data_IF_734939870465
#
_entry.id   IF_734939870465
#
_cell.length_a   1.000
_cell.length_b   1.000
_cell.length_c   1.000
_cell.angle_alpha   90.00
_cell.angle_beta   90.00
_cell.angle_gamma   90.00
#
_symmetry.space_group_name_H-M   'P 1'
#
loop_
_entity.id
_entity.type
_entity.pdbx_description
1 polymer ?
#
# COMPACT_ATOMS: atom_id res chain seq x y z
N UNK A 1 19.58 36.03 -47.83
CA UNK A 1 18.86 37.18 -48.50
C UNK A 1 19.71 38.56 -47.59
N UNK A 2 20.60 39.33 -48.18
CA UNK A 2 21.05 40.52 -48.73
C UNK A 2 20.44 41.09 -47.33
N UNK A 3 21.64 42.55 -47.70
CA UNK A 3 22.41 43.06 -47.91
C UNK A 3 22.89 44.53 -47.06
N UNK A 4 24.27 45.00 -47.17
CA UNK A 4 24.42 45.96 -46.89
C UNK A 4 23.78 47.24 -46.08
N UNK A 5 25.05 47.23 -45.07
CA UNK A 5 25.71 48.33 -44.22
C UNK A 5 26.16 49.37 -45.41
N UNK A 6 25.12 50.74 -45.73
CA UNK A 6 25.25 51.93 -46.82
C UNK A 6 25.41 52.73 -45.37
N UNK A 7 26.86 53.08 -45.08
CA UNK A 7 27.35 54.29 -44.65
C UNK A 7 27.18 55.57 -45.90
N UNK A 8 27.01 56.88 -46.00
CA UNK A 8 27.63 57.83 -46.36
C UNK A 8 28.24 58.91 -45.74
N UNK A 9 29.42 59.57 -45.89
CA UNK A 9 30.09 59.96 -45.02
C UNK A 9 29.63 61.47 -46.08
N UNK A 10 29.17 62.65 -45.07
CA UNK A 10 28.96 63.92 -45.66
C UNK A 10 29.50 64.54 -44.54
N UNK A 11 30.62 65.27 -45.18
CA UNK A 11 31.26 66.61 -45.03
C UNK A 11 30.48 67.87 -45.16
N UNK A 12 30.66 68.53 -44.28
CA UNK A 12 29.79 70.16 -44.54
C UNK A 12 30.43 71.06 -43.81
N UNK A 13 31.37 71.67 -44.73
CA UNK A 13 32.34 72.84 -44.71
C UNK A 13 31.24 74.28 -44.11
N UNK A 14 32.21 74.49 -42.98
CA UNK A 14 32.02 75.87 -42.67
C UNK A 14 32.11 76.98 -43.43
N UNK A 15 31.22 76.86 -44.00
CA UNK A 15 31.64 78.71 -45.21
C UNK A 15 31.16 79.60 -44.32
N UNK A 16 32.24 81.03 -44.12
CA UNK A 16 31.73 81.90 -43.80
C UNK A 16 31.03 83.15 -44.91
N UNK A 17 30.54 84.59 -44.00
CA UNK A 17 29.84 85.29 -44.44
C UNK A 17 28.49 85.23 -44.90
N UNK A 18 27.94 85.99 -43.84
CA UNK A 18 27.31 87.75 -44.54
C UNK A 18 26.23 87.52 -43.43
N UNK A 19 26.14 89.07 -43.25
CA UNK A 19 25.57 89.86 -42.40
C UNK A 19 24.10 90.26 -43.24
N UNK A 20 23.28 90.72 -42.59
CA UNK A 20 22.39 91.19 -43.33
C UNK A 20 20.94 91.31 -41.62
N UNK A 21 20.72 92.71 -41.79
CA UNK A 21 19.96 93.20 -40.44
C UNK A 21 18.72 92.41 -40.79
N UNK A 22 18.63 91.79 -39.05
CA UNK A 22 16.77 91.45 -38.97
C UNK A 22 16.41 92.12 -37.61
N UNK A 23 15.31 93.34 -37.43
CA UNK A 23 14.82 93.59 -36.19
C UNK A 23 15.13 92.81 -34.51
N UNK A 24 15.46 93.08 -33.84
CA UNK A 24 16.17 93.18 -32.43
C UNK A 24 14.77 92.40 -31.87
N UNK A 25 13.74 92.26 -32.04
CA UNK A 25 12.53 91.85 -31.96
C UNK A 25 12.44 90.94 -32.23
N UNK A 26 11.98 90.34 -33.70
CA UNK A 26 11.80 88.92 -33.68
C UNK A 26 12.59 88.07 -33.74
N UNK A 27 13.90 88.12 -33.29
CA UNK A 27 15.24 87.01 -32.79
C UNK A 27 15.03 87.12 -31.43
N UNK A 28 14.53 87.94 -30.68
CA UNK A 28 14.00 87.84 -29.29
C UNK A 28 13.24 86.73 -28.87
N UNK A 29 12.24 87.13 -29.79
CA UNK A 29 11.18 85.61 -29.72
C UNK A 29 11.28 84.73 -29.72
N UNK A 30 12.26 84.40 -31.15
CA UNK A 30 12.13 82.60 -31.88
C UNK A 30 13.28 82.32 -30.38
N UNK A 31 14.00 82.98 -30.35
CA UNK A 31 15.55 83.01 -29.11
C UNK A 31 14.59 81.88 -28.08
N UNK A 32 14.09 82.71 -27.46
CA UNK A 32 12.64 82.46 -26.09
C UNK A 32 12.26 81.66 -26.06
N UNK A 33 11.37 81.07 -27.48
CA UNK A 33 10.93 79.68 -27.46
C UNK A 33 11.90 78.40 -27.78
N UNK A 34 12.43 79.17 -28.22
CA UNK A 34 14.03 77.88 -28.16
C UNK A 34 14.51 77.56 -26.74
N UNK A 35 14.63 78.09 -26.30
CA UNK A 35 15.15 78.14 -24.89
C UNK A 35 14.13 77.16 -24.26
N UNK A 36 12.76 77.69 -24.23
CA UNK A 36 11.61 77.11 -23.56
C UNK A 36 11.87 75.59 -24.10
N UNK A 37 11.78 75.53 -25.00
CA UNK A 37 12.05 73.63 -26.23
C UNK A 37 13.02 73.02 -25.46
N UNK A 38 14.13 73.39 -25.19
CA UNK A 38 15.33 72.95 -24.82
C UNK A 38 14.99 73.11 -23.43
N UNK A 39 14.36 73.62 -22.02
CA UNK A 39 13.91 73.28 -21.00
C UNK A 39 12.81 72.39 -20.69
N UNK A 40 11.84 72.19 -21.81
CA UNK A 40 11.16 70.89 -21.53
C UNK A 40 11.66 69.89 -21.84
N UNK A 41 12.67 69.83 -23.44
CA UNK A 41 12.98 68.55 -23.44
C UNK A 41 14.23 67.79 -22.34
N UNK A 42 14.59 68.76 -21.63
CA UNK A 42 15.69 68.45 -20.57
C UNK A 42 15.18 67.77 -19.41
N UNK A 43 13.82 68.39 -18.85
CA UNK A 43 12.67 67.26 -18.38
C UNK A 43 11.88 66.84 -18.47
N UNK A 44 11.79 66.02 -20.28
CA UNK A 44 11.39 64.96 -20.10
C UNK A 44 12.44 64.24 -20.03
N UNK A 45 13.36 64.58 -20.97
CA UNK A 45 14.60 63.35 -20.54
C UNK A 45 15.08 63.02 -19.02
N UNK A 46 14.53 63.87 -18.01
CA UNK A 46 15.28 63.72 -16.59
C UNK A 46 14.02 62.70 -16.36
N UNK A 47 12.74 63.32 -16.92
CA UNK A 47 11.29 62.10 -15.97
C UNK A 47 11.94 60.85 -16.56
N UNK A 48 12.14 60.84 -18.24
CA UNK A 48 12.14 58.87 -19.05
C UNK A 48 13.78 58.59 -18.03
N UNK A 49 14.71 59.09 -17.45
CA UNK A 49 15.83 58.85 -16.96
C UNK A 49 15.31 58.13 -15.30
N UNK A 50 14.48 58.89 -14.93
CA UNK A 50 13.77 58.42 -13.39
C UNK A 50 12.72 57.43 -13.70
N UNK A 51 12.04 57.41 -14.55
CA UNK A 51 11.58 56.14 -14.94
C UNK A 51 11.80 54.68 -15.30
N UNK A 52 13.17 55.25 -16.12
CA UNK A 52 13.90 54.15 -16.57
C UNK A 52 14.50 53.57 -15.41
N UNK A 53 15.24 54.45 -14.50
CA UNK A 53 15.47 53.85 -13.17
C UNK A 53 14.88 53.08 -11.92
N UNK A 54 13.46 53.40 -12.27
CA UNK A 54 12.37 52.70 -11.94
C UNK A 54 12.07 51.43 -12.16
N UNK A 55 12.00 51.59 -13.47
CA UNK A 55 11.60 50.15 -14.17
C UNK A 55 12.69 49.17 -13.71
N UNK A 56 13.95 50.05 -13.70
CA UNK A 56 15.29 48.96 -13.34
C UNK A 56 15.33 48.26 -12.27
N UNK A 57 15.28 49.29 -11.14
CA UNK A 57 14.94 48.75 -9.84
C UNK A 57 13.55 47.47 -9.54
N UNK A 58 12.64 47.74 -10.33
CA UNK A 58 11.34 47.10 -10.52
C UNK A 58 11.84 45.81 -11.46
N UNK A 59 12.35 45.40 -12.15
CA UNK A 59 12.91 44.51 -12.37
C UNK A 59 14.14 43.94 -11.34
N UNK A 60 14.70 44.18 -11.50
CA UNK A 60 15.78 43.82 -10.36
C UNK A 60 15.08 43.04 -9.24
N UNK A 61 14.14 43.69 -8.68
CA UNK A 61 13.19 42.55 -7.10
C UNK A 61 12.29 41.72 -8.06
N UNK A 62 11.59 41.77 -8.96
CA UNK A 62 11.01 40.98 -9.54
C UNK A 62 11.95 39.20 -9.92
N UNK A 63 13.14 39.88 -10.50
CA UNK A 63 14.06 38.82 -10.65
C UNK A 63 14.63 37.99 -9.63
N UNK A 64 14.59 38.87 -8.46
CA UNK A 64 15.13 38.52 -7.11
C UNK A 64 14.42 38.01 -6.63
N UNK A 65 12.92 37.85 -6.32
CA UNK A 65 11.72 37.40 -5.72
C UNK A 65 11.60 35.86 -6.70
N UNK A 66 11.62 35.76 -8.21
CA UNK A 66 11.44 34.85 -9.60
C UNK A 66 12.77 33.58 -8.56
N UNK A 67 14.17 34.19 -8.22
CA UNK A 67 15.16 33.53 -7.91
C UNK A 67 14.50 32.38 -6.52
N UNK A 68 14.27 33.38 -5.52
CA UNK A 68 13.67 32.64 -4.23
C UNK A 68 12.80 31.78 -4.37
N UNK A 69 12.22 32.32 -5.59
CA UNK A 69 10.71 31.04 -5.36
C UNK A 69 11.22 30.00 -6.28
N UNK A 70 11.84 30.31 -7.32
CA UNK A 70 12.77 28.94 -7.61
C UNK A 70 13.47 27.98 -6.79
N UNK A 71 14.30 28.73 -5.95
CA UNK A 71 15.31 27.93 -4.80
C UNK A 71 13.78 26.70 -4.00
N UNK A 72 13.36 27.67 -3.68
CA UNK A 72 12.16 27.06 -2.68
C UNK A 72 11.56 25.62 -3.34
N UNK A 73 10.77 25.92 -4.86
CA UNK A 73 10.70 24.96 -5.68
C UNK A 73 11.59 23.75 -5.64
N UNK A 74 12.86 24.19 -6.42
CA UNK A 74 13.98 22.91 -6.03
C UNK A 74 13.76 22.12 -5.09
N UNK A 75 14.41 23.03 -3.50
CA UNK A 75 14.14 22.36 -2.61
C UNK A 75 13.17 21.49 -2.28
N UNK A 76 11.69 21.95 -2.36
CA UNK A 76 10.61 21.04 -2.57
C UNK A 76 10.65 19.48 -3.26
N UNK A 77 11.26 20.20 -4.84
CA UNK A 77 11.18 19.26 -5.61
C UNK A 77 12.28 18.15 -5.63
N UNK A 78 13.40 18.15 -4.90
CA UNK A 78 14.49 17.57 -3.92
C UNK A 78 14.08 16.53 -2.95
N UNK A 79 13.15 17.43 -2.13
CA UNK A 79 12.84 16.66 -1.06
C UNK A 79 11.44 15.11 -1.49
N UNK A 80 10.46 15.46 -2.68
CA UNK A 80 9.81 14.37 -3.04
C UNK A 80 10.74 13.18 -4.00
N UNK A 81 11.75 14.16 -4.43
CA UNK A 81 11.97 12.54 -5.29
C UNK A 81 13.40 11.80 -4.47
N UNK A 82 14.32 12.22 -3.20
CA UNK A 82 15.32 11.58 -2.69
C UNK A 82 14.27 11.25 -1.64
N UNK A 83 13.17 11.85 -1.12
CA UNK A 83 12.85 11.67 0.04
C UNK A 83 11.80 10.50 0.25
N UNK A 84 11.56 10.02 -0.81
CA UNK A 84 10.49 8.63 -1.21
C UNK A 84 11.50 7.57 -1.10
N UNK A 85 13.28 7.52 -1.50
CA UNK A 85 13.79 6.04 -1.37
C UNK A 85 14.62 6.30 0.16
N UNK A 86 14.82 7.31 0.36
CA UNK A 86 14.92 7.44 2.16
C UNK A 86 14.30 6.29 2.79
N UNK A 87 12.58 6.89 2.76
CA UNK A 87 11.43 6.47 3.84
C UNK A 87 11.73 4.81 3.25
N UNK A 88 11.73 4.43 1.94
CA UNK A 88 11.41 3.34 1.80
C UNK A 88 12.98 2.04 2.19
N UNK A 89 14.17 2.64 2.26
CA UNK A 89 15.10 2.39 2.38
C UNK A 89 15.15 2.26 4.28
N UNK A 90 14.56 3.23 4.59
CA UNK A 90 14.75 3.11 6.32
C UNK A 90 13.00 2.18 6.37
N UNK A 91 12.11 1.95 6.06
CA UNK A 91 11.27 1.18 6.17
C UNK A 91 11.55 -0.67 5.98
N UNK A 92 12.56 -0.54 5.06
CA UNK A 92 12.66 -1.80 4.88
C UNK A 92 13.51 -1.93 5.76
N UNK A 93 14.69 -1.46 6.46
CA UNK A 93 15.62 -1.81 7.27
C UNK A 93 14.99 -2.05 8.44
N UNK A 94 13.74 -1.21 8.74
CA UNK A 94 12.73 -1.46 9.95
C UNK A 94 11.89 -2.59 9.90
N UNK A 95 12.14 -3.30 8.50
CA UNK A 95 11.12 -4.64 8.92
C UNK A 95 12.12 -5.67 8.90
N UNK A 96 13.08 -5.77 8.58
CA UNK A 96 14.42 -6.83 8.43
C UNK A 96 14.80 -6.82 9.93
N UNK A 97 14.95 -5.44 10.91
CA UNK A 97 14.92 -5.63 12.23
C UNK A 97 13.94 -6.24 13.22
N UNK A 98 12.70 -5.94 12.69
CA UNK A 98 12.01 -6.70 13.15
C UNK A 98 11.19 -7.92 12.94
N UNK A 99 11.83 -8.87 12.11
CA UNK A 99 12.07 -10.00 11.65
C UNK A 99 12.80 -10.90 12.62
N UNK A 100 13.99 -10.34 12.40
CA UNK A 100 15.18 -10.78 13.16
C UNK A 100 14.85 -10.80 15.28
N UNK A 101 14.29 -9.47 15.22
CA UNK A 101 13.36 -9.48 16.55
C UNK A 101 12.54 -10.98 16.41
N UNK A 102 11.60 -11.04 15.68
CA UNK A 102 10.28 -11.87 15.75
C UNK A 102 11.07 -13.81 15.96
N UNK A 103 11.95 -13.70 15.04
CA UNK A 103 12.95 -14.79 15.10
C UNK A 103 13.57 -15.36 16.02
N UNK A 104 14.17 -14.62 16.79
CA UNK A 104 14.38 -14.67 18.22
C UNK A 104 13.53 -14.20 19.76
N UNK A 105 12.31 -14.09 19.20
CA UNK A 105 11.12 -14.30 20.12
C UNK A 105 10.73 -15.71 19.77
N UNK A 106 10.67 -16.38 18.69
CA UNK A 106 10.34 -17.05 18.72
C UNK A 106 11.06 -18.63 18.96
N UNK A 107 12.78 -18.46 18.78
CA UNK A 107 13.59 -19.33 18.91
C UNK A 107 12.93 -19.26 20.67
N UNK A 108 13.68 -18.29 21.55
CA UNK A 108 13.94 -18.24 22.70
C UNK A 108 12.45 -18.61 23.20
N UNK A 109 10.88 -18.20 22.27
CA UNK A 109 10.01 -19.01 23.15
C UNK A 109 9.83 -20.68 22.94
N UNK A 110 10.46 -20.99 22.34
CA UNK A 110 10.06 -22.24 21.80
C UNK A 110 11.32 -23.57 22.80
N UNK A 111 12.60 -22.49 23.08
CA UNK A 111 13.24 -23.24 24.50
C UNK A 111 12.71 -23.14 25.95
N UNK A 112 11.91 -21.71 26.10
CA UNK A 112 11.16 -21.56 27.01
C UNK A 112 9.68 -23.05 27.58
N UNK A 113 9.05 -23.16 26.42
CA UNK A 113 8.09 -24.17 26.36
C UNK A 113 8.85 -25.35 26.72
N UNK A 114 10.44 -25.95 26.07
CA UNK A 114 10.61 -26.79 26.24
C UNK A 114 10.79 -26.95 28.03
N UNK A 115 11.80 -26.12 28.62
CA UNK A 115 12.12 -25.98 29.99
C UNK A 115 11.09 -26.03 30.88
N UNK A 116 9.96 -25.66 30.54
CA UNK A 116 8.52 -25.41 31.45
C UNK A 116 7.85 -26.55 31.33
N UNK A 117 7.94 -27.74 29.88
CA UNK A 117 7.71 -28.72 30.06
C UNK A 117 8.13 -30.04 30.75
N UNK A 118 9.44 -29.51 30.41
CA UNK A 118 10.72 -30.71 31.51
C UNK A 118 10.23 -30.24 32.93
N UNK A 119 10.00 -29.54 33.32
CA UNK A 119 10.01 -28.76 34.51
C UNK A 119 8.54 -29.69 35.18
N UNK A 120 7.85 -29.34 34.44
CA UNK A 120 6.24 -29.93 34.86
C UNK A 120 6.24 -31.03 35.17
N UNK A 121 7.11 -31.77 34.34
CA UNK A 121 7.36 -33.58 33.84
C UNK A 121 7.65 -34.08 35.73
N UNK A 122 8.81 -33.47 35.80
CA UNK A 122 9.27 -33.64 37.08
C UNK A 122 9.17 -33.35 38.29
N UNK A 123 8.04 -31.99 38.48
CA UNK A 123 7.60 -31.42 39.45
C UNK A 123 6.68 -31.92 39.88
N UNK A 124 6.10 -32.51 41.30
CA UNK A 124 4.84 -32.72 41.96
C UNK A 124 4.42 -31.44 42.27
N UNK A 125 3.14 -31.23 41.19
CA UNK A 125 2.68 -29.77 41.59
C UNK A 125 1.08 -30.05 42.47
N UNK A 126 1.49 -29.28 43.63
CA UNK A 126 0.52 -29.34 44.82
C UNK A 126 -1.16 -28.81 44.06
N UNK A 127 -1.24 -27.73 43.36
CA UNK A 127 -2.47 -27.29 42.55
C UNK A 127 -2.74 -28.01 41.21
N UNK A 128 -3.38 -28.93 40.77
CA UNK A 128 -4.13 -29.23 39.59
C UNK A 128 -4.12 -27.98 38.65
N UNK A 129 -5.04 -27.16 39.01
CA UNK A 129 -5.67 -25.75 38.66
C UNK A 129 -4.91 -25.34 38.12
N UNK A 130 -3.25 -24.99 38.96
CA UNK A 130 -2.34 -23.86 38.12
C UNK A 130 -1.45 -24.93 37.12
N UNK A 131 -1.32 -26.12 37.06
CA UNK A 131 -0.73 -26.98 36.18
C UNK A 131 -1.77 -27.19 34.96
N UNK A 132 -2.96 -26.85 35.00
CA UNK A 132 -3.53 -27.49 33.82
C UNK A 132 -3.65 -25.55 33.35
N UNK A 133 -3.19 -24.54 33.61
CA UNK A 133 -3.40 -23.25 33.09
C UNK A 133 -2.31 -23.32 32.60
N UNK A 134 -0.90 -23.67 32.85
CA UNK A 134 0.19 -23.62 32.57
C UNK A 134 0.24 -24.23 31.12
N UNK A 135 -0.34 -25.37 31.43
CA UNK A 135 -0.10 -26.20 30.16
C UNK A 135 -1.60 -25.82 29.11
N UNK A 136 -2.30 -24.88 28.80
CA UNK A 136 -3.59 -24.38 28.13
C UNK A 136 -2.61 -23.32 27.57
N UNK A 137 -1.83 -22.69 28.02
CA UNK A 137 -1.09 -21.37 27.65
C UNK A 137 -0.53 -21.70 26.70
N UNK A 138 0.78 -22.81 27.43
CA UNK A 138 1.90 -23.76 26.24
C UNK A 138 1.22 -24.20 25.38
N UNK A 139 0.30 -24.58 25.28
CA UNK A 139 -1.06 -25.10 23.97
C UNK A 139 -1.20 -24.01 22.93
N UNK A 140 -1.34 -22.77 23.72
CA UNK A 140 -1.83 -21.50 23.11
C UNK A 140 -0.46 -20.82 22.18
N UNK A 141 0.62 -21.02 23.01
CA UNK A 141 2.04 -20.69 22.10
C UNK A 141 1.89 -21.50 21.11
N UNK A 142 2.44 -22.77 21.45
CA UNK A 142 2.56 -23.79 20.35
C UNK A 142 1.76 -23.54 19.26
N UNK A 143 0.37 -23.16 19.27
CA UNK A 143 -0.24 -22.60 18.16
C UNK A 143 -0.33 -21.48 17.09
N UNK A 144 0.12 -20.74 17.84
CA UNK A 144 0.78 -19.04 17.43
C UNK A 144 2.19 -19.68 16.72
N UNK A 145 3.44 -20.50 17.11
CA UNK A 145 4.26 -20.64 16.49
C UNK A 145 4.18 -21.83 15.43
N UNK A 146 3.18 -22.57 15.60
CA UNK A 146 2.97 -23.02 14.38
C UNK A 146 3.72 -24.38 14.66
N UNK A 147 4.06 -24.40 15.78
CA UNK A 147 4.56 -25.67 16.76
C UNK A 147 3.79 -27.12 16.65
N UNK A 148 1.87 -26.34 16.29
CA UNK A 148 1.16 -27.38 15.81
C UNK A 148 1.46 -28.24 14.71
N UNK A 149 2.15 -29.17 15.00
CA UNK A 149 1.53 -30.21 14.18
C UNK A 149 0.29 -30.74 14.76
N UNK A 150 -1.12 -30.22 14.05
CA UNK A 150 -2.21 -30.37 13.88
C UNK A 150 -2.15 -32.45 13.85
N UNK A 151 -2.11 -33.34 14.89
CA UNK A 151 -2.39 -33.97 14.87
C UNK A 151 -3.89 -34.07 14.36
N UNK A 152 -3.73 -34.66 13.01
CA UNK A 152 -5.27 -34.58 11.93
C UNK A 152 -5.93 -35.82 13.05
N UNK A 153 -6.80 -35.26 13.89
CA UNK A 153 -7.81 -36.21 14.51
C UNK A 153 -7.97 -37.33 13.84
N UNK A 154 -7.77 -38.37 15.01
CA UNK A 154 -7.23 -39.77 14.34
C UNK A 154 -8.30 -40.16 13.84
N UNK A 155 -9.10 -39.91 12.64
CA UNK A 155 -10.51 -40.27 12.59
C UNK A 155 -10.48 -41.93 12.07
N UNK A 156 -10.59 -42.63 13.26
CA UNK A 156 -10.52 -44.32 13.05
C UNK A 156 -11.24 -44.54 11.74
N UNK A 157 -10.48 -44.89 10.63
CA UNK A 157 -11.06 -44.79 9.19
C UNK A 157 -11.84 -45.94 9.01
N UNK A 158 -13.07 -45.62 9.00
CA UNK A 158 -14.48 -46.39 8.39
C UNK A 158 -14.27 -47.05 7.46
N UNK A 159 -14.70 -48.47 7.01
CA UNK A 159 -15.03 -49.01 5.43
C UNK A 159 -16.36 -48.81 5.18
N UNK A 160 -16.14 -49.35 3.73
CA UNK A 160 -17.75 -48.83 3.19
C UNK A 160 -18.87 -49.24 3.38
N UNK A 161 -18.88 -50.66 4.53
CA UNK A 161 -20.18 -51.15 5.02
C UNK A 161 -20.22 -50.43 6.47
N UNK A 162 -19.16 -49.53 7.27
CA UNK A 162 -19.72 -49.41 8.42
C UNK A 162 -18.71 -48.18 8.66
N UNK A 163 -18.84 -47.04 7.85
CA UNK A 163 -18.45 -45.39 8.20
C UNK A 163 -19.55 -44.71 9.02
N UNK A 164 -19.06 -42.68 9.20
CA UNK A 164 -19.80 -42.68 10.51
C UNK A 164 -19.37 -41.19 10.13
N UNK A 165 -20.48 -40.89 10.76
CA UNK A 165 -20.50 -39.01 10.68
C UNK A 165 -19.85 -38.56 11.19
N UNK A 166 -18.28 -37.77 11.18
CA UNK A 166 -16.93 -37.64 11.58
C UNK A 166 -18.09 -35.76 12.37
N UNK A 167 -18.44 -34.82 11.32
CA UNK A 167 -18.53 -33.71 11.67
C UNK A 167 -19.79 -33.02 10.22
N UNK A 168 -20.24 -32.09 10.93
CA UNK A 168 -21.26 -31.41 9.78
C UNK A 168 -21.36 -30.05 9.98
N UNK A 169 -20.64 -29.45 8.52
CA UNK A 169 -20.88 -28.35 8.53
C UNK A 169 -22.07 -27.70 8.18
N UNK A 170 -22.41 -26.80 9.41
CA UNK A 170 -23.60 -26.30 9.66
C UNK A 170 -23.70 -24.70 8.07
N UNK A 171 -22.84 -24.32 8.11
CA UNK A 171 -23.34 -23.68 6.80
C UNK A 171 -23.77 -24.32 5.14
N UNK A 172 -22.95 -24.95 4.90
CA UNK A 172 -23.37 -25.70 3.98
C UNK A 172 -24.09 -26.84 3.79
N UNK A 173 -24.25 -27.65 4.59
CA UNK A 173 -25.43 -28.98 5.21
C UNK A 173 -24.25 -30.11 4.71
N UNK A 174 -22.47 -30.15 4.70
CA UNK A 174 -22.31 -30.99 4.12
C UNK A 174 -22.02 -32.06 4.83
N UNK A 175 -21.94 -33.17 5.15
CA UNK A 175 -21.92 -34.51 5.89
C UNK A 175 -20.14 -34.67 6.02
N UNK A 176 -19.35 -34.95 6.96
CA UNK A 176 -18.08 -34.97 6.74
C UNK A 176 -17.71 -37.05 6.56
N UNK A 177 -17.89 -37.67 6.02
CA UNK A 177 -17.57 -38.93 6.84
C UNK A 177 -15.90 -39.80 7.00
N UNK A 178 -16.28 -40.16 7.65
CA UNK A 178 -14.64 -40.84 7.97
C UNK A 178 -13.88 -41.93 7.01
N UNK A 179 -14.47 -41.66 6.21
CA UNK A 179 -14.21 -42.95 5.09
C UNK A 179 -13.60 -42.28 3.18
N UNK A 180 -12.63 -42.75 3.09
CA UNK A 180 -11.95 -41.62 1.65
C UNK A 180 -11.36 -43.24 0.62
N UNK A 181 -10.90 -42.03 0.19
CA UNK A 181 -9.98 -42.69 -1.46
C UNK A 181 -9.15 -44.47 -1.21
N UNK A 182 -8.90 -43.92 0.09
CA UNK A 182 -7.77 -45.23 1.36
C UNK A 182 -8.56 -46.46 1.51
N UNK A 183 -10.12 -45.98 1.64
CA UNK A 183 -10.96 -47.01 1.37
C UNK A 183 -12.45 -47.40 0.60
N UNK A 184 -11.48 -46.83 -0.61
CA UNK A 184 -12.52 -47.19 -1.93
C UNK A 184 -13.71 -46.31 -1.77
N UNK A 185 -13.77 -45.39 -0.95
CA UNK A 185 -14.87 -44.24 -1.95
C UNK A 185 -14.91 -43.52 -2.81
N UNK A 186 -15.76 -42.95 -3.87
CA UNK A 186 -15.78 -42.65 -5.15
C UNK A 186 -16.68 -41.67 -4.53
N UNK A 187 -16.76 -40.47 -5.83
CA UNK A 187 -17.54 -39.52 -5.97
C UNK A 187 -18.59 -39.86 -6.83
N UNK A 188 -19.64 -39.67 -6.19
CA UNK A 188 -20.99 -40.47 -6.67
C UNK A 188 -21.67 -41.59 -6.22
N UNK A 189 -20.76 -41.96 -5.33
CA UNK A 189 -21.22 -43.44 -4.49
C UNK A 189 -22.52 -42.72 -3.49
N UNK A 190 -23.51 -43.70 -3.39
CA UNK A 190 -24.71 -43.40 -2.39
C UNK A 190 -24.58 -44.23 -0.66
N UNK A 191 -24.72 -43.62 0.47
CA UNK A 191 -25.17 -43.91 1.55
C UNK A 191 -26.06 -44.12 2.35
N UNK A 192 -26.69 -44.93 2.59
CA UNK A 192 -28.01 -44.67 3.55
C UNK A 192 -27.19 -44.15 5.38
N UNK A 193 -28.02 -43.27 5.84
CA UNK A 193 -27.60 -42.46 7.03
C UNK A 193 -28.55 -43.58 7.83
N UNK A 194 -28.27 -44.24 9.00
CA UNK A 194 -29.13 -45.08 10.11
C UNK A 194 -28.49 -44.37 11.42
N UNK A 195 -29.20 -44.13 12.20
CA UNK A 195 -29.20 -43.74 13.39
C UNK A 195 -30.09 -45.26 14.43
N UNK A 196 -29.13 -45.86 14.97
CA UNK A 196 -29.17 -47.16 15.60
C UNK A 196 -29.61 -48.08 14.26
N UNK A 197 -30.87 -48.89 14.46
CA UNK A 197 -31.00 -49.84 12.98
C UNK A 197 -32.09 -49.00 12.48
N UNK A 198 -32.36 -47.65 12.41
CA UNK A 198 -33.32 -47.55 11.48
C UNK A 198 -32.51 -46.38 10.50
N UNK A 199 -32.82 -46.48 9.12
CA UNK A 199 -32.47 -45.90 8.45
C UNK A 199 -33.49 -44.46 7.85
N UNK A 200 -33.00 -43.50 8.14
CA UNK A 200 -33.88 -41.56 8.28
C UNK A 200 -33.11 -41.29 6.42
N UNK A 201 -32.27 -41.10 6.20
CA UNK A 201 -31.71 -40.42 4.97
C UNK A 201 -31.01 -41.44 4.03
N UNK A 202 -30.55 -40.22 2.94
CA UNK A 202 -29.22 -40.90 1.87
C UNK A 202 -28.63 -39.86 1.98
N UNK A 203 -26.98 -40.03 1.65
CA UNK A 203 -26.40 -39.03 1.40
C UNK A 203 -25.32 -39.32 -0.10
N UNK A 204 -25.20 -38.57 -0.88
CA UNK A 204 -24.40 -39.00 -1.67
C UNK A 204 -22.92 -38.36 -1.83
N UNK A 205 -21.87 -38.80 -2.06
CA UNK A 205 -20.62 -38.25 -1.92
C UNK A 205 -20.15 -37.11 -3.54
N UNK A 206 -19.50 -36.36 -3.12
CA UNK A 206 -20.07 -35.16 -3.55
C UNK A 206 -17.98 -34.58 -3.43
N UNK A 207 -17.45 -35.05 -2.89
CA UNK A 207 -15.75 -34.73 -2.47
C UNK A 207 -15.32 -36.15 -1.81
N UNK A 208 -14.48 -36.35 -2.22
CA UNK A 208 -13.01 -37.77 -1.52
C UNK A 208 -12.16 -37.32 -1.70
N UNK A 209 -11.59 -37.28 -0.35
CA UNK A 209 -9.88 -37.22 -0.11
C UNK A 209 -9.29 -38.44 0.33
N UNK A 210 -8.86 -38.51 0.57
CA UNK A 210 -7.38 -39.63 1.29
C UNK A 210 -8.07 -40.70 2.17
N UNK A 211 -8.34 -39.56 3.17
CA UNK A 211 -9.13 -40.38 4.45
C UNK A 211 -10.37 -40.23 4.83
N UNK A 212 -11.26 -39.21 4.22
CA UNK A 212 -12.62 -38.51 4.48
C UNK A 212 -13.18 -38.23 2.85
N UNK A 213 -14.62 -38.18 3.55
CA UNK A 213 -15.22 -37.60 2.19
C UNK A 213 -16.28 -36.52 2.42
N UNK A 214 -16.67 -35.66 1.64
CA UNK A 214 -18.02 -35.23 1.66
C UNK A 214 -19.30 -35.47 1.03
N UNK A 215 -20.49 -35.27 2.09
CA UNK A 215 -21.62 -35.92 1.42
C UNK A 215 -22.67 -35.18 1.51
N UNK A 216 -23.67 -35.43 0.25
CA UNK A 216 -25.07 -33.87 0.25
C UNK A 216 -26.17 -35.00 0.69
N UNK A 217 -27.11 -34.75 1.68
CA UNK A 217 -28.46 -35.14 1.89
C UNK A 217 -29.26 -35.23 1.00
N UNK A 218 -29.23 -36.63 0.28
CA UNK A 218 -30.89 -35.95 -0.78
C UNK A 218 -32.14 -36.05 -0.33
N UNK A 219 -32.40 -37.54 0.46
CA UNK A 219 -34.04 -37.71 1.08
C UNK A 219 -33.75 -37.72 2.86
N UNK A 220 -34.18 -37.10 3.26
CA UNK A 220 -34.46 -36.92 4.53
C UNK A 220 -35.93 -37.01 5.44
N UNK A 221 -35.75 -38.29 5.99
CA UNK A 221 -37.55 -38.30 6.51
C UNK A 221 -37.53 -37.03 7.67
N UNK A 222 -38.69 -36.49 7.34
CA UNK A 222 -39.34 -35.01 7.59
C UNK A 222 -39.00 -34.63 9.40
N UNK A 223 -38.18 -35.69 10.19
CA UNK A 223 -37.99 -35.52 11.81
C UNK A 223 -36.64 -35.70 11.95
N UNK A 224 -35.57 -36.27 11.35
CA UNK A 224 -34.25 -36.57 11.77
C UNK A 224 -33.08 -35.79 10.38
N UNK A 225 -32.45 -34.99 11.44
CA UNK A 225 -31.81 -34.16 10.94
C UNK A 225 -30.30 -34.78 11.64
N UNK A 226 -29.44 -35.14 10.32
CA UNK A 226 -27.93 -35.82 10.50
C UNK A 226 -27.35 -35.19 11.99
N UNK A 227 -26.44 -36.29 12.61
CA UNK A 227 -25.88 -35.86 13.68
C UNK A 227 -24.48 -36.58 13.82
N UNK A 228 -23.20 -36.39 14.54
CA UNK A 228 -22.24 -36.74 14.21
C UNK A 228 -22.15 -37.88 15.16
N UNK A 229 -21.80 -39.05 14.71
CA UNK A 229 -21.75 -40.61 15.34
C UNK A 229 -22.58 -41.10 14.58
N UNK A 230 -23.71 -40.68 13.46
CA UNK A 230 -24.43 -41.82 12.95
C UNK A 230 -23.66 -42.91 11.95
N UNK A 231 -24.43 -43.70 11.14
CA UNK A 231 -23.79 -44.57 10.61
C UNK A 231 -24.01 -43.90 9.38
N UNK A 232 -23.09 -44.57 8.07
CA UNK A 232 -23.26 -44.57 6.85
C UNK A 232 -22.88 -45.81 6.32
N UNK A 233 -24.03 -46.61 5.42
CA UNK A 233 -23.45 -47.93 5.21
C UNK A 233 -23.31 -47.64 3.80
N UNK A 234 -22.96 -48.25 2.66
CA UNK A 234 -22.59 -48.16 1.16
C UNK A 234 -24.49 -48.53 0.79
N UNK A 235 -24.70 -47.87 -0.23
CA UNK A 235 -26.29 -48.42 -0.78
C UNK A 235 -25.57 -49.09 -1.88
N UNK A 236 -25.39 -50.62 -1.94
CA UNK A 236 -25.59 -51.20 -3.17
C UNK A 236 -26.93 -51.95 -3.65
N UNK A 237 -27.64 -50.98 -5.16
CA UNK A 237 -28.14 -51.69 -5.86
C UNK A 237 -28.13 -52.83 -6.27
#
# INVERSE_FOLDING_TARGET
MRSLLHLPTLAATFGLLAGGGLCPAQQSESFEKLQETLADLRDQNRNLQRSLAEANRGEKQASEQLAQVRLRLEALGKNLLDGGDDRLVRAAADIELSKERITELETTSVHLTAAVSDYLRQAVVSDPASRLRVETSLRQLDAILGLRQKPRPDVIAGCLQKSRVVSIDQESGMLVLNLGESQGAKIGMSFRLLRGQQAYAKAILADVRKAVSGAFTEQVSASDSPRPGDLAVLETE
#
